data_IF_536543814511
#
_entry.id   IF_536543814511
#
_cell.length_a   1.000
_cell.length_b   1.000
_cell.length_c   1.000
_cell.angle_alpha   90.00
_cell.angle_beta   90.00
_cell.angle_gamma   90.00
#
_symmetry.space_group_name_H-M   'P 1'
#
loop_
_entity.id
_entity.type
_entity.pdbx_description
1 polymer ?
#
# COMPACT_ATOMS: atom_id res chain seq x y z
N UNK A 1 17.98 12.44 -37.16
CA UNK A 1 17.84 12.21 -34.91
C UNK A 1 16.59 12.90 -35.33
N UNK A 2 15.25 12.58 -35.61
CA UNK A 2 13.94 14.02 -35.28
C UNK A 2 13.46 13.35 -34.30
N UNK A 3 12.73 14.38 -33.43
CA UNK A 3 12.29 14.33 -32.01
C UNK A 3 10.62 13.42 -32.02
N UNK A 4 10.68 12.11 -31.33
CA UNK A 4 9.37 11.60 -30.81
C UNK A 4 8.81 13.18 -29.71
N UNK A 5 7.95 13.26 -30.17
CA UNK A 5 7.25 14.29 -28.78
C UNK A 5 6.22 14.37 -29.34
N UNK A 6 5.31 13.41 -28.62
CA UNK A 6 3.79 12.85 -28.68
C UNK A 6 3.59 12.47 -27.72
N UNK A 7 4.43 13.02 -26.58
CA UNK A 7 3.63 12.46 -24.90
C UNK A 7 2.70 13.96 -24.50
N UNK A 8 1.89 14.60 -24.67
CA UNK A 8 1.18 15.37 -23.42
C UNK A 8 0.07 15.47 -23.66
N UNK A 9 -1.25 14.39 -23.95
CA UNK A 9 -2.28 14.33 -23.55
C UNK A 9 -2.80 13.42 -22.33
N UNK A 10 -1.48 12.23 -22.44
CA UNK A 10 -2.02 11.18 -21.28
C UNK A 10 -1.13 11.59 -20.23
N UNK A 11 -0.40 11.96 -19.96
CA UNK A 11 0.32 12.48 -18.49
C UNK A 11 -0.61 12.99 -17.49
N UNK A 12 -1.13 13.43 -17.66
CA UNK A 12 -2.05 13.88 -17.00
C UNK A 12 -3.21 13.03 -16.19
N UNK A 13 -3.87 12.24 -17.03
CA UNK A 13 -4.67 11.29 -16.99
C UNK A 13 -3.93 10.33 -15.76
N UNK A 14 -2.73 9.96 -16.39
CA UNK A 14 -1.97 8.70 -15.62
C UNK A 14 -1.62 9.37 -14.36
N UNK A 15 -1.08 10.65 -13.77
CA UNK A 15 -0.99 10.99 -12.41
C UNK A 15 -2.18 11.21 -12.12
N UNK A 16 -3.52 11.76 -12.49
CA UNK A 16 -4.89 12.15 -12.02
C UNK A 16 -5.06 10.10 -11.06
N UNK A 17 -5.00 9.67 -12.12
CA UNK A 17 -5.19 7.88 -11.49
C UNK A 17 -4.55 7.81 -10.78
N UNK A 18 -2.74 8.15 -10.47
CA UNK A 18 -1.59 7.67 -9.41
C UNK A 18 -2.21 8.72 -8.07
N UNK A 19 -2.38 9.64 -8.36
CA UNK A 19 -2.87 10.11 -7.14
C UNK A 19 -4.05 9.93 -6.07
N UNK A 20 -5.02 9.68 -6.90
CA UNK A 20 -6.40 8.40 -6.60
C UNK A 20 -5.97 7.41 -5.79
N UNK A 21 -4.74 6.61 -6.47
CA UNK A 21 -4.65 5.72 -5.74
C UNK A 21 -3.82 5.81 -4.87
N UNK A 22 -2.66 6.45 -4.65
CA UNK A 22 -1.91 6.93 -3.70
C UNK A 22 -2.99 7.57 -2.23
N UNK A 23 -4.14 8.32 -2.69
CA UNK A 23 -5.55 9.01 -1.28
C UNK A 23 -5.88 7.19 -0.94
N UNK A 24 -6.26 6.62 -2.02
CA UNK A 24 -6.79 4.98 -1.40
C UNK A 24 -6.11 3.98 -1.01
N UNK A 25 -4.40 4.21 -0.52
CA UNK A 25 -4.11 3.68 0.01
C UNK A 25 -3.21 4.16 1.59
N UNK A 26 -3.80 5.60 1.25
CA UNK A 26 -3.34 6.52 2.41
C UNK A 26 -4.55 6.99 3.33
N UNK A 27 -5.94 6.70 2.87
CA UNK A 27 -6.62 7.41 3.85
C UNK A 27 -6.56 6.06 5.21
N UNK A 28 -6.89 6.46 6.43
CA UNK A 28 -6.47 6.32 7.54
C UNK A 28 -5.30 5.75 8.29
N UNK A 29 -4.38 5.96 7.41
CA UNK A 29 -3.06 5.96 8.13
C UNK A 29 -2.44 6.83 9.12
N UNK A 30 -1.83 6.56 10.29
CA UNK A 30 -1.87 7.20 11.50
C UNK A 30 -1.57 8.57 10.65
N UNK A 31 -0.43 8.68 10.09
CA UNK A 31 0.20 10.03 9.83
C UNK A 31 -0.48 11.09 9.24
N UNK A 32 -1.88 10.45 8.09
CA UNK A 32 -3.22 10.97 7.15
C UNK A 32 -3.75 11.53 8.38
N UNK A 33 -4.20 11.01 9.45
CA UNK A 33 -4.97 10.98 10.83
C UNK A 33 -4.85 12.27 11.42
N UNK A 34 -2.55 12.54 11.43
CA UNK A 34 -2.26 13.45 12.27
C UNK A 34 -2.74 14.70 11.46
N UNK A 35 -2.78 15.06 10.28
CA UNK A 35 -2.18 15.72 9.47
C UNK A 35 -3.77 16.07 8.96
N UNK A 36 -4.79 15.28 9.93
CA UNK A 36 -6.42 15.60 9.81
C UNK A 36 -6.58 15.54 8.11
N UNK A 37 -6.18 14.73 7.53
CA UNK A 37 -6.27 14.74 5.99
C UNK A 37 -7.18 13.62 5.80
N UNK A 38 -7.77 12.96 6.46
CA UNK A 38 -8.20 11.07 6.12
C UNK A 38 -9.48 11.53 5.47
N UNK A 39 -10.15 12.15 5.71
CA UNK A 39 -11.52 12.51 4.98
C UNK A 39 -11.14 13.30 3.48
N UNK A 40 -10.11 14.16 3.32
CA UNK A 40 -10.16 14.67 2.15
C UNK A 40 -9.22 14.12 1.42
N UNK A 41 -8.25 12.36 1.44
CA UNK A 41 -7.87 11.66 0.91
C UNK A 41 -9.22 10.45 0.52
N UNK A 42 -9.81 10.07 1.31
CA UNK A 42 -11.18 9.39 1.24
C UNK A 42 -12.53 10.31 -0.30
N UNK A 43 -12.19 11.55 -0.16
CA UNK A 43 -13.16 12.11 -0.88
C UNK A 43 -12.48 11.93 -2.16
N UNK A 44 -11.30 12.06 -2.55
CA UNK A 44 -10.62 12.00 -3.25
C UNK A 44 -10.38 10.81 -3.67
N UNK A 45 -10.48 9.79 -3.76
CA UNK A 45 -10.76 8.37 -3.31
C UNK A 45 -11.59 7.65 -4.45
N UNK A 46 -12.44 8.24 -3.63
CA UNK A 46 -14.36 8.24 -4.28
C UNK A 46 -14.40 9.21 -5.43
N UNK A 47 -13.48 10.06 -5.91
CA UNK A 47 -14.01 10.56 -7.08
C UNK A 47 -14.12 12.23 -6.83
N UNK A 48 -13.96 12.22 -6.05
CA UNK A 48 -14.60 14.34 -5.67
C UNK A 48 -13.09 14.87 -6.15
N UNK A 49 -13.59 15.85 -7.37
CA UNK A 49 -12.56 16.74 -8.05
C UNK A 49 -12.28 17.94 -6.78
N UNK A 50 -10.73 17.93 -6.84
CA UNK A 50 -10.24 18.55 -5.77
C UNK A 50 -8.95 19.50 -7.00
N UNK A 51 -8.19 20.27 -6.70
CA UNK A 51 -7.08 21.00 -7.14
C UNK A 51 -5.99 19.88 -7.09
N UNK A 52 -5.23 19.51 -7.77
CA UNK A 52 -4.46 18.17 -8.45
C UNK A 52 -2.84 18.23 -7.29
N UNK A 53 -2.77 19.91 -7.27
CA UNK A 53 -1.46 20.45 -6.67
C UNK A 53 -2.11 20.21 -4.84
N UNK A 54 -3.23 20.62 -4.41
CA UNK A 54 -2.99 20.49 -2.84
C UNK A 54 -3.64 19.28 -2.52
N UNK A 55 -3.67 18.19 -3.15
CA UNK A 55 -3.77 16.88 -3.06
C UNK A 55 -2.13 16.41 -3.16
N UNK A 56 -1.68 16.43 -3.97
CA UNK A 56 -0.05 16.50 -4.03
C UNK A 56 0.21 17.42 -2.46
N UNK A 57 0.49 18.62 -2.32
CA UNK A 57 0.76 18.37 -1.14
C UNK A 57 0.89 18.27 0.27
N UNK A 58 -0.80 17.58 0.10
CA UNK A 58 -0.79 16.50 0.98
C UNK A 58 0.16 15.44 1.44
N UNK A 59 -0.21 14.73 0.31
CA UNK A 59 0.40 13.19 -0.37
C UNK A 59 2.11 13.48 0.22
N UNK A 60 2.67 14.67 0.05
CA UNK A 60 4.22 14.72 -0.09
C UNK A 60 4.30 14.47 1.65
N UNK A 61 3.84 15.10 2.34
CA UNK A 61 3.70 15.03 3.63
C UNK A 61 4.13 13.73 4.02
N UNK A 62 3.33 12.43 3.33
CA UNK A 62 3.39 11.32 4.18
C UNK A 62 4.90 10.49 3.90
N UNK A 63 4.74 9.49 4.74
CA UNK A 63 6.41 8.96 5.01
C UNK A 63 6.51 7.76 3.73
N UNK A 64 5.41 7.88 2.87
CA UNK A 64 5.26 7.05 1.47
C UNK A 64 5.82 8.16 0.60
N UNK A 65 6.03 9.22 0.28
CA UNK A 65 6.29 9.96 -0.42
C UNK A 65 7.75 10.21 -1.06
N UNK A 66 8.52 9.86 -0.09
CA UNK A 66 10.25 9.80 -0.68
C UNK A 66 10.64 8.68 -1.34
N UNK A 67 9.81 7.33 -0.97
CA UNK A 67 9.63 6.34 -1.88
C UNK A 67 9.45 6.32 -3.29
N UNK A 68 8.33 6.96 -3.13
CA UNK A 68 7.76 7.83 -4.80
C UNK A 68 8.51 8.44 -5.55
N UNK A 69 9.30 9.34 -5.19
CA UNK A 69 10.33 9.68 -5.49
C UNK A 69 11.65 9.30 -5.89
N UNK A 70 12.02 8.20 -5.06
CA UNK A 70 13.28 7.20 -5.31
C UNK A 70 12.78 6.37 -6.74
N UNK A 71 11.61 5.67 -6.64
CA UNK A 71 10.93 5.02 -7.89
C UNK A 71 10.91 5.68 -8.61
N UNK A 72 10.30 7.12 -8.96
CA UNK A 72 10.22 7.99 -10.10
C UNK A 72 11.80 8.28 -10.96
N UNK A 73 12.48 8.80 -9.81
CA UNK A 73 14.21 9.26 -10.27
C UNK A 73 14.53 7.17 -10.77
N UNK A 74 14.52 6.26 -10.32
CA UNK A 74 15.35 5.14 -10.93
C UNK A 74 14.90 4.84 -11.93
N UNK A 75 13.63 5.09 -12.27
CA UNK A 75 12.92 4.69 -13.34
C UNK A 75 12.94 5.72 -14.63
N UNK A 76 13.51 6.75 -14.44
CA UNK A 76 13.32 8.13 -15.44
C UNK A 76 11.64 8.26 -15.72
N UNK A 77 10.40 8.37 -14.57
CA UNK A 77 9.44 9.05 -14.67
C UNK A 77 9.55 10.19 -14.10
N UNK A 78 8.94 11.18 -14.54
CA UNK A 78 8.90 12.77 -14.28
C UNK A 78 8.05 12.72 -13.47
N UNK A 79 6.93 12.54 -13.07
CA UNK A 79 5.95 13.13 -12.05
C UNK A 79 6.08 11.77 -10.99
N UNK A 80 6.50 11.62 -9.39
CA UNK A 80 6.37 10.54 -8.35
C UNK A 80 5.02 10.31 -8.27
N UNK A 81 3.92 10.82 -8.68
CA UNK A 81 2.58 10.22 -8.68
C UNK A 81 1.74 9.93 -9.92
N UNK A 82 2.91 9.86 -11.16
CA UNK A 82 2.25 8.27 -11.74
C UNK A 82 1.81 7.28 -11.43
N UNK A 83 1.01 7.16 -12.10
CA UNK A 83 0.09 5.80 -11.53
C UNK A 83 1.18 4.12 -11.59
N UNK A 84 1.95 4.08 -12.55
CA UNK A 84 3.04 3.12 -12.48
C UNK A 84 3.67 3.46 -11.21
N UNK A 85 4.47 4.89 -10.46
CA UNK A 85 5.12 4.77 -9.33
C UNK A 85 4.10 4.35 -8.37
N UNK A 86 3.01 4.68 -8.37
CA UNK A 86 2.15 4.19 -7.29
C UNK A 86 1.81 2.86 -6.82
N UNK A 87 1.47 2.70 -7.83
CA UNK A 87 1.32 0.72 -8.30
C UNK A 87 2.45 -0.10 -7.90
N UNK A 88 3.28 0.32 -8.54
CA UNK A 88 4.43 -0.43 -8.18
C UNK A 88 4.84 -0.25 -6.78
N UNK A 89 4.80 0.59 -5.72
CA UNK A 89 5.12 1.06 -4.54
C UNK A 89 3.97 -0.20 -3.50
N UNK A 90 2.40 -0.27 -3.99
CA UNK A 90 1.88 -0.54 -3.23
C UNK A 90 1.60 -2.11 -3.93
N UNK A 91 2.12 -2.50 -5.01
CA UNK A 91 1.50 -4.00 -5.30
C UNK A 91 3.01 -4.48 -5.97
N UNK A 92 4.11 -4.00 -5.97
CA UNK A 92 4.98 -4.41 -7.50
C UNK A 92 4.63 -4.46 -8.41
N UNK A 93 3.66 -3.69 -9.12
CA UNK A 93 3.08 -4.06 -10.74
C UNK A 93 2.98 -2.56 -11.15
N UNK A 94 3.46 -1.57 -12.76
CA UNK A 94 4.40 -3.17 -13.09
C UNK A 94 5.59 -3.18 -12.65
N UNK A 95 6.19 -4.43 -13.47
CA UNK A 95 7.94 -4.49 -12.50
C UNK A 95 8.38 -3.02 -12.35
N UNK A 96 8.88 -2.51 -12.29
CA UNK A 96 10.09 -1.25 -12.80
C UNK A 96 11.19 -1.68 -11.46
N UNK A 97 12.03 -1.04 -12.21
CA UNK A 97 14.08 -0.88 -11.63
C UNK A 97 13.83 -0.75 -10.21
N UNK A 98 14.40 -0.80 -9.35
CA UNK A 98 14.77 -0.79 -8.30
C UNK A 98 14.50 -1.65 -7.13
N UNK A 99 15.14 -2.27 -5.58
CA UNK A 99 14.24 -2.83 -4.76
C UNK A 99 14.14 -2.41 -4.16
N UNK A 100 12.44 -1.40 -4.20
CA UNK A 100 11.94 -0.97 -3.28
C UNK A 100 10.53 -1.45 -2.27
N UNK A 101 11.67 -1.65 -1.11
CA UNK A 101 10.51 -2.48 -0.16
C UNK A 101 8.98 -2.18 0.15
N UNK A 102 8.11 -2.73 -0.54
CA UNK A 102 6.97 -2.34 -0.17
C UNK A 102 6.53 -2.81 1.32
N UNK A 103 5.83 -1.35 1.21
CA UNK A 103 5.37 -1.20 2.71
C UNK A 103 6.79 -0.79 3.39
N UNK A 104 8.08 -1.37 3.29
CA UNK A 104 8.83 -0.74 4.04
C UNK A 104 8.94 0.01 5.30
N UNK A 105 8.32 1.16 4.85
CA UNK A 105 7.68 2.54 5.45
C UNK A 105 7.48 2.44 6.93
N UNK A 106 6.36 1.39 6.90
CA UNK A 106 5.38 0.82 7.59
C UNK A 106 6.54 0.12 9.18
N UNK A 107 7.54 -0.72 8.93
CA UNK A 107 8.39 -1.14 9.30
C UNK A 107 9.82 -0.31 10.28
N UNK A 108 10.36 0.45 9.03
CA UNK A 108 11.01 1.57 9.58
C UNK A 108 11.21 2.49 10.88
N UNK A 109 10.07 2.88 11.34
CA UNK A 109 9.96 3.70 12.90
C UNK A 109 9.98 3.24 13.54
N UNK A 110 9.99 1.12 13.92
CA UNK A 110 9.59 0.38 15.03
C UNK A 110 11.25 -0.21 14.78
N UNK A 111 12.22 0.16 13.99
CA UNK A 111 13.60 -0.96 13.67
C UNK A 111 14.34 -0.99 14.90
N UNK A 112 14.33 -0.17 15.92
CA UNK A 112 15.17 -0.12 17.07
C UNK A 112 14.42 -0.26 18.43
N UNK A 113 13.32 -0.41 18.16
CA UNK A 113 12.65 -1.00 19.33
C UNK A 113 11.93 -2.39 19.51
N UNK A 114 12.29 -2.80 20.76
CA UNK A 114 12.23 -3.92 21.01
C UNK A 114 11.53 -4.58 20.86
N UNK A 115 11.41 -6.04 20.37
CA UNK A 115 10.31 -6.64 20.03
C UNK A 115 9.45 -7.11 20.91
N UNK A 116 9.43 -7.08 21.69
CA UNK A 116 7.83 -7.17 23.11
C UNK A 116 7.56 -5.81 22.98
N UNK A 117 7.63 -4.54 22.76
CA UNK A 117 7.25 -3.95 22.42
C UNK A 117 6.35 -3.37 20.78
N UNK A 118 6.92 -4.27 20.16
CA UNK A 118 5.83 -4.21 18.86
C UNK A 118 4.97 -4.67 18.89
N UNK A 119 3.67 -3.87 18.49
CA UNK A 119 2.41 -4.58 17.93
C UNK A 119 2.23 -4.76 16.87
N UNK A 120 2.07 -6.36 16.90
CA UNK A 120 1.52 -6.84 16.05
C UNK A 120 0.26 -6.54 14.92
N UNK A 121 -0.84 -6.38 15.71
CA UNK A 121 -1.60 -5.84 15.38
C UNK A 121 -2.29 -4.48 14.46
N UNK A 122 -1.42 -3.39 15.37
CA UNK A 122 -0.71 -2.54 14.20
C UNK A 122 0.06 -2.25 12.99
N UNK A 123 1.05 -3.19 12.72
CA UNK A 123 1.93 -3.62 11.86
C UNK A 123 1.07 -4.60 10.80
N UNK A 124 0.54 -5.30 11.02
CA UNK A 124 -0.69 -6.16 10.30
C UNK A 124 -1.45 -5.05 9.61
N UNK A 125 -2.03 -4.71 10.31
CA UNK A 125 -3.18 -3.30 9.19
C UNK A 125 -2.72 -2.30 8.56
N UNK A 126 -1.20 -1.98 9.08
CA UNK A 126 -0.25 -1.32 8.13
C UNK A 126 -0.34 -1.64 6.79
N UNK A 127 0.36 -3.02 7.01
CA UNK A 127 0.61 -3.93 5.43
C UNK A 127 -0.39 -3.79 4.89
N UNK A 128 -0.47 -3.76 3.63
CA UNK A 128 -0.98 -4.32 2.20
C UNK A 128 -1.09 -5.58 2.33
N UNK A 129 -2.35 -6.36 2.41
CA UNK A 129 -2.46 -8.12 2.71
C UNK A 129 -2.92 -8.04 0.87
N UNK A 130 -2.67 -9.22 0.30
CA UNK A 130 -3.81 -9.83 -0.12
C UNK A 130 -4.28 -10.91 0.53
N UNK A 131 -6.10 -10.57 0.09
CA UNK A 131 -7.08 -11.47 1.30
C UNK A 131 -8.48 -12.25 0.09
N UNK A 132 -8.79 -13.08 0.10
CA UNK A 132 -10.24 -13.41 -0.48
C UNK A 132 -10.94 -13.34 0.21
N UNK A 133 -12.42 -13.24 -0.70
CA UNK A 133 -13.72 -12.74 0.63
C UNK A 133 -14.26 -14.23 0.43
N UNK A 134 -14.67 -14.56 1.82
CA UNK A 134 -15.01 -15.86 2.03
C UNK A 134 -16.32 -15.68 1.99
N UNK A 135 -17.20 -14.32 2.46
CA UNK A 135 -18.32 -13.76 2.99
C UNK A 135 -18.93 -12.28 2.50
N UNK A 136 -19.49 -12.12 1.81
CA UNK A 136 -20.39 -10.79 0.99
C UNK A 136 -21.61 -10.68 1.58
N UNK A 137 -22.38 -10.29 2.21
CA UNK A 137 -23.50 -9.52 2.54
C UNK A 137 -23.39 -8.02 2.47
N UNK A 138 -24.92 -7.31 2.35
CA UNK A 138 -24.99 -5.88 2.62
C UNK A 138 -24.41 -5.32 4.10
N UNK A 139 -24.60 -5.93 4.96
CA UNK A 139 -24.34 -5.49 6.23
C UNK A 139 -22.62 -5.87 6.52
N UNK A 140 -22.25 -7.26 5.89
CA UNK A 140 -21.14 -7.87 6.40
C UNK A 140 -20.62 -8.52 5.44
N UNK A 141 -18.90 -8.02 4.93
CA UNK A 141 -18.21 -8.70 4.73
C UNK A 141 -16.60 -9.53 4.93
N UNK A 142 -16.18 -10.52 5.12
CA UNK A 142 -15.59 -11.23 5.67
C UNK A 142 -13.88 -12.16 4.73
N UNK A 143 -12.60 -11.31 4.82
CA UNK A 143 -11.67 -12.00 3.87
C UNK A 143 -10.91 -12.57 5.01
N UNK A 144 -10.38 -13.95 3.92
CA UNK A 144 -9.33 -14.78 4.34
C UNK A 144 -8.18 -13.93 4.05
N UNK A 145 -7.42 -14.18 5.10
CA UNK A 145 -6.01 -13.69 4.74
C UNK A 145 -4.77 -14.34 5.38
N UNK A 146 -3.43 -14.23 5.22
CA UNK A 146 -2.05 -14.54 6.07
C UNK A 146 -1.75 -13.15 6.68
N UNK A 147 -2.22 -13.66 8.23
CA UNK A 147 -1.42 -12.14 9.23
C UNK A 147 -0.34 -12.39 9.15
N UNK A 148 1.10 -10.59 9.23
CA UNK A 148 1.68 -10.58 10.02
C UNK A 148 1.85 -11.30 11.27
N UNK A 149 2.87 -11.68 12.26
CA UNK A 149 3.13 -11.98 13.51
C UNK A 149 4.27 -12.24 13.93
N UNK A 150 4.59 -11.90 15.50
CA UNK A 150 5.65 -12.34 15.64
C UNK A 150 5.72 -13.99 15.93
N UNK A 151 7.40 -14.51 15.50
CA UNK A 151 7.20 -15.92 15.98
C UNK A 151 8.95 -16.13 16.27
N UNK A 152 9.26 -16.57 17.58
CA UNK A 152 10.75 -16.42 17.60
C UNK A 152 11.65 -15.72 17.54
N UNK A 153 10.93 -14.59 18.10
CA UNK A 153 11.45 -12.42 17.99
C UNK A 153 11.76 -12.00 16.32
N UNK A 154 10.86 -12.79 15.26
CA UNK A 154 11.30 -12.36 13.96
C UNK A 154 9.79 -11.99 13.73
N UNK A 155 9.57 -11.48 12.76
CA UNK A 155 8.40 -10.55 11.97
C UNK A 155 8.13 -11.63 10.98
N UNK A 156 7.19 -12.48 10.77
CA UNK A 156 6.88 -12.82 9.62
C UNK A 156 5.12 -13.47 9.29
N UNK A 157 4.99 -13.80 7.92
CA UNK A 157 3.58 -13.56 7.67
C UNK A 157 3.47 -15.26 8.26
N UNK A 158 2.26 -15.34 9.03
CA UNK A 158 2.05 -16.76 9.61
C UNK A 158 1.73 -17.77 8.42
N UNK A 159 1.48 -19.12 8.57
CA UNK A 159 1.02 -20.12 8.09
C UNK A 159 -0.65 -20.18 7.97
N UNK A 160 -0.86 -20.04 9.26
CA UNK A 160 -2.53 -20.19 9.11
C UNK A 160 -3.40 -18.71 8.88
N UNK A 161 -4.18 -18.62 8.26
CA UNK A 161 -4.96 -18.08 7.47
C UNK A 161 -6.13 -17.67 8.77
N UNK A 162 -6.28 -16.26 9.02
CA UNK A 162 -7.04 -15.59 9.31
C UNK A 162 -8.36 -15.54 8.76
N UNK A 163 -9.53 -15.14 9.13
CA UNK A 163 -10.96 -14.70 9.11
C UNK A 163 -10.51 -12.95 9.79
N UNK A 164 -10.82 -11.79 8.89
CA UNK A 164 -11.31 -10.16 9.80
C UNK A 164 -12.18 -9.87 8.91
N UNK A 165 -13.27 -9.26 9.36
CA UNK A 165 -14.01 -8.06 8.60
C UNK A 165 -13.39 -7.31 7.77
N UNK A 166 -13.74 -6.92 6.87
CA UNK A 166 -13.46 -5.58 6.11
C UNK A 166 -14.64 -4.72 5.41
N UNK A 167 -14.16 -3.66 5.05
CA UNK A 167 -14.74 -1.97 4.96
C UNK A 167 -14.75 -2.25 3.58
N UNK A 168 -15.56 -2.51 2.87
CA UNK A 168 -15.97 -2.09 1.56
C UNK A 168 -16.18 -0.57 0.99
N UNK A 169 -15.44 0.54 0.96
CA UNK A 169 -16.04 1.64 0.73
C UNK A 169 -16.28 2.03 -0.58
N UNK A 170 -14.77 1.57 -1.55
CA UNK A 170 -14.44 1.95 -2.64
C UNK A 170 -15.06 1.35 -4.09
N UNK A 171 -15.25 0.37 -3.58
CA UNK A 171 -16.36 -0.42 -4.91
C UNK A 171 -18.07 -0.56 -4.53
N UNK A 172 -18.69 -1.24 -5.91
CA UNK A 172 -20.57 -1.73 -5.25
C UNK A 172 -20.05 -2.87 -4.85
N UNK A 173 -20.60 -3.45 -5.67
CA UNK A 173 -21.05 -5.21 -5.09
C UNK A 173 -19.91 -5.90 -5.08
N UNK A 174 -19.52 -6.50 -4.10
CA UNK A 174 -18.10 -7.82 -3.84
C UNK A 174 -18.77 -9.27 -3.69
N UNK A 175 -17.84 -10.02 -4.14
CA UNK A 175 -18.50 -11.50 -4.31
C UNK A 175 -17.57 -12.18 -3.83
N UNK A 176 -18.18 -13.60 -3.33
CA UNK A 176 -17.19 -14.34 -2.76
C UNK A 176 -16.30 -15.13 -3.99
N UNK A 177 -15.02 -15.32 -3.21
CA UNK A 177 -13.80 -15.77 -4.16
C UNK A 177 -13.14 -14.39 -5.12
N UNK A 178 -13.47 -13.57 -4.63
CA UNK A 178 -12.78 -12.11 -5.01
C UNK A 178 -11.88 -12.13 -4.79
N UNK A 179 -10.17 -12.09 -5.14
CA UNK A 179 -9.07 -11.49 -4.14
C UNK A 179 -9.03 -9.76 -4.45
N UNK A 180 -8.58 -9.33 -3.14
CA UNK A 180 -8.69 -7.99 -2.99
C UNK A 180 -7.63 -7.83 -2.27
N UNK A 181 -6.84 -6.43 -2.13
CA UNK A 181 -5.83 -5.97 -1.33
C UNK A 181 -6.67 -5.19 0.19
N UNK A 182 -6.16 -5.38 1.43
CA UNK A 182 -6.65 -5.23 2.26
C UNK A 182 -5.73 -3.74 2.95
N UNK A 183 -5.43 -2.99 3.59
CA UNK A 183 -5.43 -2.24 4.08
C UNK A 183 -6.43 -1.71 5.09
N UNK A 184 -5.49 -1.25 6.70
CA UNK A 184 -6.19 -1.21 7.58
C UNK A 184 -7.73 -1.53 7.76
N UNK A 185 -8.26 -2.70 7.65
CA UNK A 185 -9.26 -3.51 7.20
C UNK A 185 -10.44 -2.69 6.57
N UNK A 186 -9.63 -1.77 5.48
CA UNK A 186 -10.76 -1.67 4.09
C UNK A 186 -10.04 -2.45 2.96
N UNK A 187 -10.89 -2.74 2.19
CA UNK A 187 -10.34 -3.23 0.50
C UNK A 187 -10.11 -2.11 -0.17
N UNK A 188 -8.82 -2.07 -0.51
CA UNK A 188 -8.48 -1.30 -1.44
C UNK A 188 -8.31 -1.40 -3.03
N UNK A 189 -8.34 -2.68 -3.70
CA UNK A 189 -8.25 -2.63 -4.91
C UNK A 189 -8.85 -4.58 -4.95
N UNK A 190 -9.67 -4.78 -6.49
CA UNK A 190 -9.40 -6.15 -6.51
C UNK A 190 -8.31 -5.98 -7.59
N UNK A 191 -7.86 -7.65 -7.50
CA UNK A 191 -6.18 -8.02 -8.11
C UNK A 191 -6.43 -9.48 -8.68
N UNK A 192 -5.42 -9.72 -9.15
CA UNK A 192 -5.53 -10.96 -10.04
C UNK A 192 -4.52 -11.99 -9.20
N UNK A 193 -4.56 -13.42 -9.61
CA UNK A 193 -3.47 -14.64 -8.49
C UNK A 193 -1.92 -13.91 -8.48
N UNK A 194 -1.33 -13.27 -9.86
CA UNK A 194 -0.60 -13.11 -10.53
C UNK A 194 -0.05 -11.16 -9.53
N UNK A 195 -0.44 -10.55 -8.95
CA UNK A 195 -0.36 -9.29 -8.03
C UNK A 195 -0.72 -10.11 -6.61
N UNK A 196 -1.57 -10.79 -6.35
CA UNK A 196 -1.75 -11.52 -4.86
C UNK A 196 -0.34 -11.94 -4.61
N UNK A 197 0.28 -13.50 -5.45
CA UNK A 197 1.80 -13.62 -5.44
C UNK A 197 2.48 -12.44 -5.35
N UNK A 198 2.72 -11.57 -6.20
CA UNK A 198 3.38 -10.35 -5.99
C UNK A 198 4.21 -9.67 -4.99
N UNK A 199 2.34 -9.33 -4.04
CA UNK A 199 2.27 -8.98 -3.06
C UNK A 199 3.08 -9.88 -1.34
N UNK A 200 2.72 -10.88 -1.84
CA UNK A 200 3.06 -11.98 -1.07
C UNK A 200 4.74 -11.90 -0.93
N UNK A 201 5.45 -11.99 -2.21
CA UNK A 201 6.61 -12.48 -2.18
C UNK A 201 7.06 -10.89 -1.67
N UNK A 202 6.72 -9.64 -1.74
CA UNK A 202 6.98 -8.18 -1.43
C UNK A 202 6.76 -8.17 -0.10
N UNK A 203 5.93 -8.99 0.53
CA UNK A 203 5.95 -8.44 1.83
C UNK A 203 6.73 -9.39 2.48
N UNK A 204 7.21 -10.72 2.48
CA UNK A 204 8.27 -11.17 2.60
C UNK A 204 9.57 -10.63 2.49
N UNK A 205 10.20 -9.92 1.21
CA UNK A 205 11.31 -9.90 1.62
C UNK A 205 11.65 -8.41 2.32
N UNK A 206 10.37 -7.58 2.40
CA UNK A 206 10.72 -6.40 3.56
C UNK A 206 10.35 -6.87 4.77
N UNK A 207 9.94 -7.75 5.41
CA UNK A 207 10.08 -8.38 6.56
C UNK A 207 11.52 -9.04 6.76
N UNK A 208 11.60 -9.70 5.93
CA UNK A 208 13.41 -10.25 6.02
C UNK A 208 14.15 -9.42 6.67
N UNK A 209 13.58 -8.06 5.23
CA UNK A 209 14.77 -7.11 5.63
C UNK A 209 14.95 -6.85 6.82
N UNK A 210 13.84 -6.38 7.37
CA UNK A 210 13.41 -5.70 8.86
C UNK A 210 13.88 -6.60 9.58
N UNK A 211 14.12 -7.95 9.68
CA UNK A 211 14.78 -8.62 10.73
C UNK A 211 15.64 -8.95 10.41
N UNK A 212 16.86 -8.96 9.29
CA UNK A 212 17.76 -8.55 9.07
C UNK A 212 18.45 -7.26 9.55
N UNK A 213 18.46 -6.34 9.52
CA UNK A 213 18.71 -4.87 9.96
C UNK A 213 18.48 -5.09 11.34
N UNK A 214 17.58 -5.36 12.26
CA UNK A 214 17.06 -5.45 13.46
C UNK A 214 18.40 -6.99 14.14
N UNK A 215 18.99 -7.59 13.04
CA UNK A 215 20.22 -8.64 13.89
C UNK A 215 21.12 -8.04 14.24
N UNK A 216 21.44 -7.08 13.13
CA UNK A 216 22.75 -6.27 13.30
C UNK A 216 22.46 -5.37 14.96
N UNK A 217 21.18 -4.88 15.32
CA UNK A 217 21.04 -4.20 16.50
C UNK A 217 21.47 -5.09 17.53
N UNK A 218 23.01 -4.72 17.97
CA UNK A 218 23.26 -5.74 19.22
C UNK A 218 22.39 -4.35 20.50
N UNK A 219 21.38 -5.66 21.05
CA UNK A 219 20.26 -5.21 22.18
C UNK A 219 21.58 -5.51 23.60
#
# INVERSE_FOLDING_TARGET
MESISTFKKGGDEMVKKGIRLACKYSFNCQHANLLDATETLKKVSLGAEMHADDIKEILKKLDTYPFYKAIAKINNIDDPFDIRVISYYWRGTPKLKGNLWHNFTTLLPIKNLPMRHIDTNLIDDCLVHHAVITHSSPDKIIAKYFPVDKENKVLKILERAKSKEVKNIFFGKIKNGEIVTIHFSHIIEKIDVPSAITIDNLTRQSLKKFNDIRADIKV
#
